data_IF_131724471259
#
_entry.id   IF_131724471259
#
_cell.length_a   1.000
_cell.length_b   1.000
_cell.length_c   1.000
_cell.angle_alpha   90.00
_cell.angle_beta   90.00
_cell.angle_gamma   90.00
#
_symmetry.space_group_name_H-M   'P 1'
#
loop_
_entity.id
_entity.type
_entity.pdbx_description
1 polymer ?
#
# COMPACT_ATOMS: atom_id res chain seq x y z
N UNK A 1 -33.34 -4.47 34.27
CA UNK A 1 -32.83 -5.35 32.58
C UNK A 1 -31.41 -4.18 32.04
N UNK A 2 -31.58 -3.05 32.74
CA UNK A 2 -31.28 -1.61 32.42
C UNK A 2 -29.24 -1.59 32.92
N UNK A 3 -29.35 -2.31 34.17
CA UNK A 3 -28.24 -2.78 34.40
C UNK A 3 -27.05 -3.59 34.05
N UNK A 4 -27.54 -5.10 33.27
CA UNK A 4 -27.05 -5.42 32.55
C UNK A 4 -26.61 -5.10 30.93
N UNK A 5 -27.59 -4.12 30.23
CA UNK A 5 -27.20 -3.43 29.24
C UNK A 5 -25.82 -2.63 28.99
N UNK A 6 -25.84 -1.77 30.53
CA UNK A 6 -25.02 -0.88 30.70
C UNK A 6 -23.43 -1.86 30.77
N UNK A 7 -23.77 -2.75 31.25
CA UNK A 7 -22.49 -3.52 31.56
C UNK A 7 -21.94 -4.29 30.32
N UNK A 8 -23.02 -4.89 29.51
CA UNK A 8 -22.38 -5.07 27.77
C UNK A 8 -21.91 -3.95 27.55
N UNK A 9 -22.42 -2.82 27.55
CA UNK A 9 -21.86 -1.93 26.44
C UNK A 9 -20.46 -1.60 26.92
N UNK A 10 -20.22 -1.65 28.56
CA UNK A 10 -18.80 -1.24 28.89
C UNK A 10 -18.17 -2.08 28.17
N UNK A 11 -18.14 -3.36 28.54
CA UNK A 11 -17.37 -4.70 27.73
C UNK A 11 -17.54 -4.56 26.44
N UNK A 12 -18.58 -4.11 25.50
CA UNK A 12 -18.34 -3.84 24.43
C UNK A 12 -16.91 -2.52 23.94
N UNK A 13 -17.63 -1.25 24.66
CA UNK A 13 -16.33 -0.58 24.52
C UNK A 13 -14.88 -0.64 25.42
N UNK A 14 -14.54 -1.65 25.82
CA UNK A 14 -13.88 -2.07 26.23
C UNK A 14 -12.57 -2.92 25.20
N UNK A 15 -13.64 -4.26 24.77
CA UNK A 15 -12.97 -4.89 22.95
C UNK A 15 -12.85 -3.80 21.92
N UNK A 16 -13.29 -2.87 21.77
CA UNK A 16 -13.14 -1.95 20.84
C UNK A 16 -12.21 -1.20 21.01
N UNK A 17 -11.58 -0.34 22.23
CA UNK A 17 -10.72 0.07 22.70
C UNK A 17 -9.02 -0.94 22.40
N UNK A 18 -9.30 -2.57 23.06
CA UNK A 18 -8.21 -3.55 23.02
C UNK A 18 -7.92 -3.19 21.49
N UNK A 19 -9.19 -3.50 20.67
CA UNK A 19 -8.99 -3.72 19.13
C UNK A 19 -8.42 -2.69 18.47
N UNK A 20 -8.67 -1.72 19.10
CA UNK A 20 -8.09 -0.48 18.44
C UNK A 20 -6.34 -0.44 18.60
N UNK A 21 -6.09 -0.68 20.03
CA UNK A 21 -4.87 -0.99 21.26
C UNK A 21 -4.30 -2.16 19.92
N UNK A 22 -4.48 -3.11 19.45
CA UNK A 22 -4.07 -3.73 18.76
C UNK A 22 -3.46 -3.85 17.43
N UNK A 23 -4.27 -3.01 16.64
CA UNK A 23 -3.93 -2.27 15.62
C UNK A 23 -3.10 -1.15 15.45
N UNK A 24 -2.95 -0.88 16.52
CA UNK A 24 -2.07 0.76 17.02
C UNK A 24 -0.76 0.15 16.64
N UNK A 25 -0.73 -0.91 17.84
CA UNK A 25 0.85 -2.18 18.03
C UNK A 25 1.08 -2.55 16.92
N UNK A 26 -0.20 -3.21 16.30
CA UNK A 26 0.08 -4.14 14.69
C UNK A 26 0.91 -2.98 13.72
N UNK A 27 0.68 -1.45 13.56
CA UNK A 27 0.77 -0.65 13.09
C UNK A 27 2.28 0.26 13.04
N UNK A 28 2.92 0.03 14.36
CA UNK A 28 3.90 0.57 14.41
C UNK A 28 5.19 -0.49 15.20
N UNK A 29 4.89 -1.58 15.37
CA UNK A 29 6.04 -2.49 15.91
C UNK A 29 6.49 -3.42 14.75
N UNK A 30 6.19 -3.93 13.30
CA UNK A 30 6.45 -4.71 12.83
C UNK A 30 5.76 -4.63 11.46
N UNK A 31 6.53 -4.20 10.08
CA UNK A 31 6.59 -4.95 8.99
C UNK A 31 5.27 -5.39 8.55
N UNK A 32 4.23 -5.29 8.30
CA UNK A 32 3.03 -6.13 8.17
C UNK A 32 1.96 -4.86 7.25
N UNK A 33 2.56 -4.97 5.40
CA UNK A 33 1.76 -4.69 4.53
C UNK A 33 0.57 -3.64 4.71
N UNK A 34 1.20 -2.19 5.37
CA UNK A 34 -0.35 -1.46 4.67
C UNK A 34 -0.27 -0.90 3.59
N UNK A 35 -1.16 -1.55 2.86
CA UNK A 35 -1.46 -0.91 1.56
C UNK A 35 -1.88 0.78 2.01
N UNK A 36 -1.00 1.02 1.37
CA UNK A 36 -0.70 3.17 1.14
C UNK A 36 -1.76 3.45 0.96
N UNK A 37 -2.10 2.94 -0.73
CA UNK A 37 -3.14 2.94 -1.19
C UNK A 37 -3.82 1.76 -1.88
N UNK A 38 -4.88 2.12 -2.68
CA UNK A 38 -5.06 0.51 -3.61
C UNK A 38 -5.75 1.66 -4.72
N UNK A 39 -5.53 0.47 -6.12
CA UNK A 39 -6.10 0.60 -7.15
C UNK A 39 -7.40 -0.24 -7.35
N UNK A 40 -8.09 0.13 -7.68
CA UNK A 40 -9.35 -0.60 -7.81
C UNK A 40 -10.39 0.24 -8.70
N UNK A 41 -11.64 -0.92 -9.61
CA UNK A 41 -12.09 -0.56 -10.45
C UNK A 41 -11.74 1.21 -10.63
N UNK A 42 -10.80 1.19 -11.30
CA UNK A 42 -10.57 2.43 -11.87
C UNK A 42 -10.39 3.63 -11.23
N UNK A 43 -9.87 3.45 -10.06
CA UNK A 43 -9.93 4.47 -9.31
C UNK A 43 -8.61 3.99 -7.92
N UNK A 44 -7.73 5.26 -7.79
CA UNK A 44 -6.94 5.34 -6.74
C UNK A 44 -7.36 5.60 -5.43
N UNK A 45 -7.65 4.86 -4.65
CA UNK A 45 -7.83 5.11 -2.73
C UNK A 45 -6.52 5.39 -1.92
N UNK A 46 -6.45 7.09 -1.50
CA UNK A 46 -5.15 6.63 -0.33
C UNK A 46 -5.81 6.44 0.90
N UNK A 47 -4.95 5.86 1.52
CA UNK A 47 -5.21 5.53 2.69
C UNK A 47 -4.51 6.30 4.10
N UNK A 48 -2.90 6.58 3.58
CA UNK A 48 -2.14 7.39 4.75
C UNK A 48 -0.85 7.58 3.90
N UNK A 49 -0.18 9.12 4.22
CA UNK A 49 1.05 8.98 3.92
C UNK A 49 1.37 10.43 4.58
N UNK A 50 2.68 10.26 4.80
CA UNK A 50 3.43 10.73 6.03
C UNK A 50 4.35 12.65 5.01
N UNK A 51 4.78 12.09 3.93
CA UNK A 51 4.99 13.53 3.14
C UNK A 51 4.72 13.51 2.00
N UNK A 52 5.45 14.65 1.40
CA UNK A 52 4.48 14.64 0.01
C UNK A 52 5.39 13.38 -1.29
N UNK A 53 6.90 12.90 -0.82
CA UNK A 53 7.65 12.33 -1.31
C UNK A 53 7.24 10.61 -1.02
N UNK A 54 6.08 10.11 0.20
CA UNK A 54 5.75 9.26 0.11
C UNK A 54 4.47 8.96 -0.54
N UNK A 55 3.41 10.38 -0.34
CA UNK A 55 2.55 10.02 -1.14
C UNK A 55 2.99 10.17 -2.78
N UNK A 56 3.89 10.72 -3.45
CA UNK A 56 4.13 10.65 -4.80
C UNK A 56 4.52 9.32 -5.39
N UNK A 57 5.33 8.51 -4.43
CA UNK A 57 5.71 7.52 -4.25
C UNK A 57 4.86 6.26 -4.20
N UNK A 58 3.52 6.21 -3.67
CA UNK A 58 2.71 5.91 -3.36
C UNK A 58 1.63 5.47 -4.45
N UNK A 59 1.20 6.74 -4.99
CA UNK A 59 0.49 7.08 -5.91
C UNK A 59 1.32 6.38 -7.38
N UNK A 60 2.66 6.62 -7.53
CA UNK A 60 3.52 5.67 -8.65
C UNK A 60 3.41 4.41 -8.66
N UNK A 61 3.25 3.58 -7.49
CA UNK A 61 3.29 2.56 -7.52
C UNK A 61 1.32 2.05 -8.06
N UNK A 62 0.48 2.85 -7.06
CA UNK A 62 -0.95 2.35 -7.38
C UNK A 62 -1.03 2.58 -9.12
N UNK A 63 -0.61 3.62 -9.62
CA UNK A 63 -0.69 3.70 -11.13
C UNK A 63 0.14 2.86 -11.90
N UNK A 64 1.22 1.81 -11.35
CA UNK A 64 1.63 0.71 -12.12
C UNK A 64 0.79 -0.60 -12.04
N UNK A 65 -0.10 -0.54 -10.91
CA UNK A 65 -0.98 -1.51 -10.69
C UNK A 65 -2.00 -1.26 -11.88
N UNK A 66 -2.87 0.52 -11.79
CA UNK A 66 -3.64 0.82 -13.27
C UNK A 66 -3.11 0.57 -14.44
N UNK A 67 -1.75 -0.14 -14.97
CA UNK A 67 -0.76 -0.24 -15.82
C UNK A 67 -1.07 -1.94 -15.98
N UNK A 68 -1.53 -2.22 -15.24
CA UNK A 68 -1.31 -4.08 -14.70
C UNK A 68 0.03 -4.40 -14.44
N UNK A 69 0.80 -3.59 -14.22
CA UNK A 69 2.18 -4.29 -13.74
C UNK A 69 1.54 -4.98 -11.87
N UNK A 70 2.54 -5.97 -11.79
CA UNK A 70 2.26 -7.28 -10.84
C UNK A 70 3.75 -6.86 -9.59
N UNK A 71 3.46 -6.87 -8.94
CA UNK A 71 4.53 -6.74 -7.73
C UNK A 71 5.80 -7.91 -8.33
N UNK A 72 6.91 -6.87 -7.83
CA UNK A 72 8.20 -7.56 -7.64
C UNK A 72 8.97 -8.15 -6.77
N UNK A 73 9.85 -8.83 -6.83
CA UNK A 73 10.54 -9.18 -5.78
C UNK A 73 11.69 -8.47 -4.66
N UNK A 74 11.74 -7.12 -6.17
CA UNK A 74 13.46 -6.32 -5.84
C UNK A 74 12.82 -5.23 -5.38
N UNK A 75 13.75 -5.11 -3.54
CA UNK A 75 13.29 -4.05 -2.81
C UNK A 75 13.54 -2.51 -3.01
N UNK A 76 14.30 -2.37 -4.03
CA UNK A 76 14.23 -1.29 -4.28
C UNK A 76 13.35 -0.71 -6.05
N UNK A 77 12.68 -1.77 -6.27
CA UNK A 77 11.75 -1.14 -7.19
C UNK A 77 10.25 -1.12 -6.85
N UNK A 78 9.86 -0.09 -7.82
CA UNK A 78 8.47 0.81 -7.77
C UNK A 78 7.53 -0.16 -7.17
N UNK A 79 7.47 -0.95 -8.04
CA UNK A 79 6.29 -2.61 -7.59
C UNK A 79 6.65 -3.68 -6.50
N UNK A 80 7.74 -3.52 -5.62
CA UNK A 80 7.92 -4.13 -4.20
C UNK A 80 6.85 -3.73 -3.63
N UNK A 81 6.00 -4.72 -3.08
CA UNK A 81 4.38 -4.45 -2.01
C UNK A 81 5.20 -3.84 -0.92
N UNK A 82 6.21 -3.46 -0.30
CA UNK A 82 6.90 -2.67 0.98
C UNK A 82 7.61 -1.36 0.55
N UNK A 83 7.49 -0.15 1.39
CA UNK A 83 8.45 1.06 0.84
C UNK A 83 9.38 0.48 2.08
N UNK A 84 10.50 -0.14 1.45
CA UNK A 84 11.72 -0.86 2.20
C UNK A 84 12.93 0.45 1.63
N UNK A 85 13.72 -0.01 0.49
CA UNK A 85 14.75 0.20 0.28
C UNK A 85 14.69 1.22 -1.19
N UNK A 86 13.48 1.76 -1.30
CA UNK A 86 13.36 2.71 -2.11
C UNK A 86 13.72 4.20 -1.96
N UNK A 87 14.68 5.20 -2.22
CA UNK A 87 15.21 6.21 -2.12
C UNK A 87 13.96 7.32 -2.35
N UNK A 88 12.76 7.65 -1.09
CA UNK A 88 11.44 7.96 -1.71
C UNK A 88 12.21 9.48 -2.18
N UNK A 89 13.26 10.27 -1.58
CA UNK A 89 13.26 11.46 -2.41
C UNK A 89 14.04 11.76 -3.75
N UNK A 90 14.67 10.87 -4.08
CA UNK A 90 15.28 11.20 -5.13
C UNK A 90 15.09 9.38 -6.58
N UNK A 91 13.64 9.06 -6.00
CA UNK A 91 13.60 7.94 -6.57
C UNK A 91 13.63 7.55 -8.07
N UNK A 92 14.42 6.86 -8.79
CA UNK A 92 14.50 6.28 -10.31
C UNK A 92 14.13 4.80 -10.22
N UNK A 93 12.94 4.61 -11.55
CA UNK A 93 12.92 3.07 -12.08
C UNK A 93 14.16 2.41 -11.70
N UNK A 94 13.69 1.35 -11.21
CA UNK A 94 14.83 0.28 -11.24
C UNK A 94 14.73 -0.74 -12.80
N UNK A 95 15.78 -1.64 -12.89
CA UNK A 95 15.70 -2.13 -14.45
C UNK A 95 14.81 -3.54 -14.08
N UNK A 96 14.07 -3.67 -13.04
CA UNK A 96 13.25 -4.76 -12.65
C UNK A 96 11.80 -3.97 -13.31
N UNK A 97 11.65 -2.38 -12.84
CA UNK A 97 10.54 -1.77 -13.26
C UNK A 97 10.65 -1.85 -14.48
N UNK A 98 11.59 -1.49 -15.18
CA UNK A 98 11.58 -1.12 -17.12
C UNK A 98 11.58 -2.65 -17.72
N UNK A 99 11.90 -3.89 -16.85
CA UNK A 99 11.57 -4.85 -17.33
C UNK A 99 10.12 -5.51 -17.28
N UNK A 100 9.57 -5.44 -16.52
CA UNK A 100 8.31 -5.24 -16.21
C UNK A 100 6.96 -4.21 -17.22
N UNK A 101 7.97 -3.02 -17.66
CA UNK A 101 7.06 -2.48 -18.49
C UNK A 101 7.05 -2.83 -19.57
N UNK A 102 8.75 -3.60 -20.23
CA UNK A 102 8.85 -4.35 -21.34
C UNK A 102 8.14 -5.30 -21.62
N UNK A 103 7.79 -6.13 -21.04
CA UNK A 103 6.84 -7.40 -20.29
C UNK A 103 5.68 -6.94 -21.41
N UNK A 104 4.99 -6.38 -20.33
CA UNK A 104 3.67 -5.93 -20.65
C UNK A 104 3.67 -4.91 -22.26
N UNK A 105 4.29 -4.31 -22.28
CA UNK A 105 4.12 -3.00 -23.83
C UNK A 105 5.30 -3.31 -24.72
N UNK A 106 6.63 -4.23 -24.50
CA UNK A 106 7.52 -4.14 -25.20
C UNK A 106 7.77 -4.54 -26.84
N UNK A 107 6.23 -5.10 -26.91
CA UNK A 107 6.27 -5.60 -28.23
C UNK A 107 4.71 -4.87 -29.09
N UNK A 108 4.50 -4.01 -29.19
CA UNK A 108 3.78 -3.46 -30.30
C UNK A 108 4.63 -2.65 -31.87
N UNK A 109 5.66 -2.67 -32.03
CA UNK A 109 6.53 -1.97 -33.06
C UNK A 109 7.16 -3.22 -34.03
N UNK A 110 5.96 -4.31 -34.71
CA UNK A 110 5.65 -5.01 -35.88
C UNK A 110 4.76 -4.71 -36.31
N UNK A 111 4.64 -4.38 -37.77
CA UNK A 111 3.62 -3.38 -38.42
C UNK A 111 2.81 -2.56 -38.41
N UNK A 112 2.85 -1.34 -38.18
CA UNK A 112 2.05 -0.66 -39.35
C UNK A 112 3.22 0.67 -39.64
#
# INVERSE_FOLDING_TARGET
MLNRQIKQINQQQNLLNQSIEQFNLSTTSGSKTFHKGLFSQNQIQIYGFTSFDDLRLTLAHEFGHALGLKHTDDPKSLMYPLLREQDIHNFKLTNSDLDLLATLYGSNDENH
#
